data_IF_676865963875
#
_entry.id   IF_676865963875
#
_cell.length_a   1.000
_cell.length_b   1.000
_cell.length_c   1.000
_cell.angle_alpha   90.00
_cell.angle_beta   90.00
_cell.angle_gamma   90.00
#
_symmetry.space_group_name_H-M   'P 1'
#
loop_
_entity.id
_entity.type
_entity.pdbx_description
1 polymer ?
#
# COMPACT_ATOMS: atom_id res chain seq x y z
N UNK A 1 6.59 -9.89 -18.17
CA UNK A 1 6.35 -10.26 -16.57
C UNK A 1 7.72 -10.22 -15.81
N UNK A 2 7.89 -9.62 -15.08
CA UNK A 2 9.08 -9.18 -14.29
C UNK A 2 8.49 -9.63 -12.35
N UNK A 3 9.14 -10.64 -11.82
CA UNK A 3 8.65 -11.08 -10.53
C UNK A 3 9.88 -10.46 -9.76
N UNK A 4 8.91 -9.57 -8.45
CA UNK A 4 10.00 -9.09 -7.75
C UNK A 4 11.57 -8.29 -8.04
N UNK A 5 11.53 -7.43 -9.25
CA UNK A 5 12.65 -6.73 -9.81
C UNK A 5 13.92 -6.27 -9.49
N UNK A 6 13.34 -5.77 -8.45
CA UNK A 6 13.64 -4.38 -7.38
C UNK A 6 14.71 -5.42 -6.42
N UNK A 7 14.09 -6.57 -5.79
CA UNK A 7 14.75 -7.24 -4.77
C UNK A 7 16.15 -7.83 -5.03
N UNK A 8 17.00 -6.91 -3.92
CA UNK A 8 18.32 -7.28 -4.21
C UNK A 8 19.23 -6.28 -4.89
N UNK A 9 18.13 -5.49 -5.75
CA UNK A 9 18.44 -4.27 -6.36
C UNK A 9 19.61 -3.46 -5.27
N UNK A 10 20.77 -2.58 -5.76
CA UNK A 10 21.18 -1.33 -4.52
C UNK A 10 20.26 -0.51 -5.04
N UNK A 11 20.10 0.50 -4.61
CA UNK A 11 19.45 1.68 -4.17
C UNK A 11 19.41 2.65 -5.99
N UNK A 12 20.98 2.55 -5.89
CA UNK A 12 21.13 3.80 -6.88
C UNK A 12 20.96 2.90 -8.46
N UNK A 13 20.73 1.44 -8.54
CA UNK A 13 20.56 0.95 -9.57
C UNK A 13 18.85 0.40 -9.80
N UNK A 14 18.10 0.75 -8.52
CA UNK A 14 16.64 0.18 -8.55
C UNK A 14 16.02 1.34 -9.07
N UNK A 15 16.65 2.70 -9.07
CA UNK A 15 16.07 4.07 -9.62
C UNK A 15 16.25 3.35 -11.38
N UNK A 16 16.86 3.17 -11.57
CA UNK A 16 17.68 3.21 -13.00
C UNK A 16 16.66 2.08 -13.64
N UNK A 17 16.29 1.01 -12.87
CA UNK A 17 15.28 -0.31 -13.38
C UNK A 17 14.03 0.78 -13.47
N UNK A 18 13.57 1.36 -12.68
CA UNK A 18 12.11 2.09 -12.64
C UNK A 18 11.98 2.68 -13.70
N UNK A 19 13.57 3.69 -14.23
CA UNK A 19 13.36 4.02 -15.05
C UNK A 19 13.24 3.49 -16.74
N UNK A 20 13.97 2.75 -16.86
CA UNK A 20 14.04 1.53 -18.03
C UNK A 20 12.43 0.82 -17.99
N UNK A 21 12.03 0.65 -16.71
CA UNK A 21 10.32 -0.15 -16.50
C UNK A 21 9.36 1.26 -17.36
N UNK A 22 9.43 2.28 -16.89
CA UNK A 22 8.57 3.76 -17.09
C UNK A 22 8.57 4.10 -18.74
N UNK A 23 10.36 3.67 -19.03
CA UNK A 23 10.38 4.07 -20.34
C UNK A 23 9.54 2.76 -21.09
N UNK A 24 9.71 1.60 -20.94
CA UNK A 24 9.03 0.58 -21.95
C UNK A 24 7.63 0.94 -21.92
N UNK A 25 6.83 1.56 -20.48
CA UNK A 25 5.72 1.48 -20.69
C UNK A 25 5.09 2.82 -21.48
N UNK A 26 6.07 3.96 -21.64
CA UNK A 26 5.53 4.71 -21.84
C UNK A 26 5.72 4.63 -23.74
N UNK A 27 6.43 3.70 -24.42
CA UNK A 27 6.64 3.68 -25.60
C UNK A 27 5.64 2.64 -26.19
N UNK A 28 4.83 2.16 -25.33
CA UNK A 28 3.38 1.01 -25.50
C UNK A 28 3.76 -0.41 -25.13
N UNK A 29 4.74 -0.91 -24.49
CA UNK A 29 5.01 -2.42 -24.24
C UNK A 29 4.02 -2.23 -22.67
N UNK A 30 2.98 -3.57 -22.32
CA UNK A 30 2.55 -3.90 -21.12
C UNK A 30 3.72 -4.09 -20.38
N UNK A 31 3.40 -3.63 -19.33
CA UNK A 31 4.75 -4.06 -18.41
C UNK A 31 3.64 -4.66 -17.14
N UNK A 32 3.85 -6.13 -16.38
CA UNK A 32 3.35 -6.53 -15.51
C UNK A 32 4.81 -6.66 -14.08
N UNK A 33 4.49 -6.34 -13.15
CA UNK A 33 5.67 -5.93 -12.44
C UNK A 33 4.55 -6.95 -11.16
N UNK A 34 5.59 -7.74 -10.16
CA UNK A 34 5.14 -8.22 -8.62
C UNK A 34 6.46 -7.14 -7.68
N UNK A 35 5.73 -7.17 -6.48
CA UNK A 35 6.34 -6.37 -6.00
C UNK A 35 6.10 -6.24 -4.22
N UNK A 36 6.96 -6.49 -3.63
CA UNK A 36 6.73 -6.61 -1.86
C UNK A 36 6.25 -5.19 -1.49
N UNK A 37 6.95 -3.83 -2.22
CA UNK A 37 7.17 -2.63 -1.47
C UNK A 37 6.22 -1.85 -2.44
N UNK A 38 5.11 -1.26 -1.06
CA UNK A 38 4.04 -0.32 -1.78
C UNK A 38 4.44 0.63 -2.41
N UNK A 39 5.19 1.76 -1.79
CA UNK A 39 6.26 2.83 -2.84
C UNK A 39 6.30 2.42 -4.39
N UNK A 40 6.14 1.45 -4.13
CA UNK A 40 6.76 0.84 -6.23
C UNK A 40 5.44 0.31 -6.59
N UNK A 41 4.36 -0.61 -5.97
CA UNK A 41 3.24 -0.45 -6.42
C UNK A 41 2.51 1.01 -6.42
N UNK A 42 2.69 2.23 -6.08
CA UNK A 42 2.29 3.53 -6.04
C UNK A 42 2.60 3.97 -7.65
N UNK A 43 3.60 3.86 -7.96
CA UNK A 43 4.25 3.73 -9.23
C UNK A 43 3.41 3.43 -10.62
N UNK A 44 2.92 2.49 -10.39
CA UNK A 44 2.05 1.52 -11.56
C UNK A 44 0.84 3.01 -11.60
N UNK A 45 0.53 2.53 -13.00
CA UNK A 45 -0.93 2.53 -13.20
C UNK A 45 -2.05 2.29 -12.67
N UNK A 46 -1.96 1.04 -12.31
CA UNK A 46 -2.67 0.16 -12.05
C UNK A 46 -2.24 -0.88 -11.09
N UNK A 47 -2.86 -1.03 -9.71
CA UNK A 47 -2.70 -2.16 -8.95
C UNK A 47 -3.37 -3.41 -8.80
N UNK A 48 -2.62 -4.89 -7.96
CA UNK A 48 -3.67 -5.67 -7.75
C UNK A 48 -3.17 -5.92 -6.30
N UNK A 49 -3.98 -6.07 -5.15
CA UNK A 49 -3.02 -6.69 -3.86
C UNK A 49 -4.26 -7.77 -4.02
N UNK A 50 -3.87 -8.96 -3.49
CA UNK A 50 -4.18 -10.10 -3.36
C UNK A 50 -3.79 -10.62 -1.75
N UNK A 51 -4.81 -11.15 -1.45
CA UNK A 51 -4.31 -11.80 0.10
C UNK A 51 -6.07 -13.40 0.05
N UNK A 52 -4.61 -14.42 -0.24
CA UNK A 52 -5.56 -15.74 -0.27
C UNK A 52 -5.89 -16.19 -1.48
N UNK A 53 -5.80 -15.87 -2.20
CA UNK A 53 -5.54 -15.92 -3.71
C UNK A 53 -6.86 -15.18 -4.08
N UNK A 54 -7.42 -14.05 -3.17
CA UNK A 54 -8.89 -13.31 -3.59
C UNK A 54 -8.46 -11.64 -3.58
N UNK A 55 -9.10 -10.91 -4.55
CA UNK A 55 -9.08 -9.94 -4.81
C UNK A 55 -9.08 -8.90 -3.91
N UNK A 56 -8.11 -8.00 -2.76
CA UNK A 56 -8.42 -7.20 -1.84
C UNK A 56 -8.59 -5.74 -2.01
N UNK A 57 -7.52 -5.58 -3.02
CA UNK A 57 -8.36 -4.08 -2.97
C UNK A 57 -7.51 -4.03 -5.29
N UNK A 58 -7.78 -3.49 -5.87
CA UNK A 58 -7.32 -3.35 -7.13
C UNK A 58 -7.66 -1.80 -8.13
N UNK A 59 -7.06 -1.00 -8.85
CA UNK A 59 -7.44 0.14 -9.58
C UNK A 59 -6.30 0.95 -9.15
N UNK A 60 -6.55 2.24 -10.20
CA UNK A 60 -5.32 3.15 -9.42
C UNK A 60 -5.12 3.80 -8.17
N UNK A 61 -3.88 3.38 -7.88
CA UNK A 61 -3.24 3.51 -6.47
C UNK A 61 -3.66 4.74 -5.41
N UNK A 62 -4.31 5.83 -6.54
CA UNK A 62 -3.79 7.18 -5.81
C UNK A 62 -5.85 7.15 -5.54
N UNK A 63 -6.84 6.51 -6.28
CA UNK A 63 -8.09 6.21 -6.55
C UNK A 63 -8.24 5.33 -5.02
N UNK A 64 -7.49 4.19 -4.83
CA UNK A 64 -7.50 3.23 -3.66
C UNK A 64 -7.74 4.37 -2.35
N UNK A 65 -6.11 5.17 -2.32
CA UNK A 65 -5.84 6.12 -1.18
C UNK A 65 -7.09 7.02 -0.94
N UNK A 66 -7.46 7.60 -2.09
CA UNK A 66 -8.96 8.71 -1.76
C UNK A 66 -9.97 8.36 -1.39
N UNK A 67 -10.32 7.21 -1.90
CA UNK A 67 -11.68 6.01 -1.62
C UNK A 67 -11.82 5.42 0.35
N UNK A 68 -10.09 5.24 0.23
CA UNK A 68 -10.02 4.19 1.77
C UNK A 68 -11.27 4.71 2.78
N UNK A 69 -11.69 4.09 3.51
CA UNK A 69 -12.98 4.01 4.22
C UNK A 69 -12.58 3.95 5.58
N UNK A 70 -13.24 5.04 6.24
CA UNK A 70 -12.85 5.55 7.67
C UNK A 70 -11.51 6.47 7.86
N UNK A 71 -11.20 6.56 9.17
CA UNK A 71 -10.18 7.51 9.36
C UNK A 71 -8.52 6.59 10.13
N UNK A 72 -7.52 7.55 9.67
CA UNK A 72 -6.04 6.68 9.98
C UNK A 72 -5.50 8.11 10.87
N UNK A 73 -5.13 7.65 11.73
CA UNK A 73 -4.05 8.73 12.45
C UNK A 73 -2.88 7.43 12.93
N UNK A 74 -1.89 8.28 13.63
CA UNK A 74 -0.75 7.92 14.42
C UNK A 74 -0.86 8.11 16.09
N UNK A 75 -0.01 7.18 16.30
CA UNK A 75 -0.22 7.56 18.15
C UNK A 75 1.57 6.66 18.75
N UNK A 76 1.70 7.40 19.40
CA UNK A 76 2.59 6.41 20.69
C UNK A 76 2.78 5.06 20.71
N UNK A 77 1.13 4.89 21.10
CA UNK A 77 1.35 3.28 21.53
C UNK A 77 -0.28 2.73 20.80
N UNK A 78 -0.27 1.56 20.97
CA UNK A 78 -1.65 0.77 20.29
C UNK A 78 -2.66 1.41 20.50
N UNK A 79 -3.11 2.05 19.59
CA UNK A 79 -4.71 3.12 19.55
C UNK A 79 -5.96 1.98 19.53
N UNK A 80 -6.95 2.01 19.95
CA UNK A 80 -8.18 1.62 20.04
C UNK A 80 -8.39 1.16 18.69
N UNK A 81 -9.30 -0.25 18.01
CA UNK A 81 -9.96 -0.62 17.37
C UNK A 81 -8.43 -1.08 15.91
N UNK A 82 -8.13 -1.08 14.97
CA UNK A 82 -7.22 -1.73 14.40
C UNK A 82 -5.94 -1.10 14.32
N UNK A 83 -4.66 -1.79 14.25
CA UNK A 83 -3.26 -0.63 14.57
C UNK A 83 -2.25 -1.54 14.44
N UNK A 84 -1.23 -1.05 13.65
CA UNK A 84 0.23 -2.25 13.04
C UNK A 84 1.22 -0.78 13.57
N UNK A 85 2.56 -1.63 13.32
CA UNK A 85 3.68 -1.00 13.71
C UNK A 85 4.02 0.02 12.64
N UNK A 86 4.29 1.53 12.17
CA UNK A 86 5.23 1.55 11.73
C UNK A 86 6.32 2.39 11.83
N UNK A 87 7.69 1.75 12.07
CA UNK A 87 8.90 2.28 12.62
C UNK A 87 8.64 2.10 14.57
N UNK A 88 8.83 3.50 14.65
CA UNK A 88 8.57 3.92 16.32
C UNK A 88 7.01 4.03 16.78
N UNK A 89 6.18 4.73 15.56
CA UNK A 89 4.67 4.82 15.56
C UNK A 89 4.25 3.90 15.68
N UNK A 90 2.76 3.91 15.74
CA UNK A 90 0.86 3.10 15.65
C UNK A 90 0.60 4.08 14.45
N UNK A 91 0.04 2.75 13.80
CA UNK A 91 -0.59 3.63 12.59
C UNK A 91 -2.08 3.07 13.07
N UNK A 92 -2.90 3.94 12.97
CA UNK A 92 -4.20 3.08 13.33
C UNK A 92 -5.34 3.39 12.39
N UNK A 93 -6.41 2.60 12.99
CA UNK A 93 -7.55 2.37 11.39
C UNK A 93 -8.65 2.38 12.13
N UNK A 94 -9.73 2.99 12.05
CA UNK A 94 -11.25 2.96 12.70
C UNK A 94 -12.20 3.70 11.69
N UNK A 95 -13.55 3.13 11.87
CA UNK A 95 -14.60 4.08 10.81
C UNK A 95 -14.80 5.34 10.93
N UNK A 96 -14.31 6.09 12.58
CA UNK A 96 -13.78 6.74 13.18
C UNK A 96 -12.45 7.10 13.79
N UNK A 97 -11.79 8.43 13.80
CA UNK A 97 -10.35 8.58 14.51
C UNK A 97 -11.44 8.79 16.51
N UNK A 98 -10.73 8.53 17.21
CA UNK A 98 -11.08 9.23 18.51
C UNK A 98 -10.81 10.93 19.01
N UNK A 99 -11.59 11.26 19.58
CA UNK A 99 -10.94 12.86 19.73
C UNK A 99 -9.61 12.84 20.38
N UNK A 100 -9.47 14.12 19.65
CA UNK A 100 -7.50 14.32 19.85
C UNK A 100 -6.71 13.69 19.00
N UNK A 101 -7.36 12.81 18.33
CA UNK A 101 -6.18 11.77 17.59
C UNK A 101 -5.20 12.28 16.48
N UNK A 102 -4.52 12.34 15.82
CA UNK A 102 -3.11 13.05 15.17
C UNK A 102 -3.63 12.15 13.74
N UNK A 103 -4.92 12.52 13.40
CA UNK A 103 -5.17 11.91 11.89
C UNK A 103 -4.18 12.44 10.74
N UNK A 104 -3.99 11.41 10.08
CA UNK A 104 -3.12 11.24 8.95
C UNK A 104 -3.79 11.13 7.59
N UNK A 105 -3.32 11.69 6.41
CA UNK A 105 -3.37 11.72 5.48
C UNK A 105 -3.04 9.88 4.78
N UNK A 106 -3.49 8.83 4.80
CA UNK A 106 -3.13 7.23 4.84
C UNK A 106 -2.28 7.33 3.37
N UNK A 107 -1.39 6.33 3.06
CA UNK A 107 -0.81 6.15 1.73
C UNK A 107 -1.24 4.60 1.54
N UNK A 108 -0.55 4.64 0.29
CA UNK A 108 -0.94 2.87 -0.02
C UNK A 108 -0.93 1.71 0.55
N UNK A 109 0.54 1.73 1.51
CA UNK A 109 0.21 0.72 2.24
C UNK A 109 -0.27 1.10 3.90
N UNK A 110 -0.92 2.45 4.08
CA UNK A 110 -1.98 1.91 5.00
C UNK A 110 -3.41 1.32 4.66
N UNK A 111 -3.65 1.80 3.40
CA UNK A 111 -4.89 1.44 3.12
C UNK A 111 -4.92 -0.14 2.66
N UNK A 112 -3.64 -1.02 2.41
CA UNK A 112 -3.62 -1.84 2.16
C UNK A 112 -3.79 -2.76 3.14
N UNK A 113 -2.68 -2.39 4.55
CA UNK A 113 -3.12 -2.87 5.63
C UNK A 113 -4.13 -3.15 6.15
N UNK A 114 -5.09 -1.57 6.16
CA UNK A 114 -6.24 -1.83 6.97
C UNK A 114 -7.23 -2.84 6.36
N UNK A 115 -7.09 -2.84 4.55
CA UNK A 115 -8.12 -3.69 4.23
C UNK A 115 -7.68 -5.27 5.00
N UNK A 116 -6.53 -5.57 4.52
CA UNK A 116 -6.16 -7.16 4.76
C UNK A 116 -6.74 -7.72 6.32
N UNK A 117 -6.37 -6.64 7.53
CA UNK A 117 -6.97 -6.66 9.31
C UNK A 117 -8.44 -7.05 8.83
N UNK A 118 -8.95 -5.83 7.70
CA UNK A 118 -10.81 -6.23 7.84
C UNK A 118 -10.93 -7.77 7.29
N UNK A 119 -9.75 -7.95 5.88
CA UNK A 119 -10.73 -9.01 5.31
C UNK A 119 -10.05 -10.35 6.49
N UNK A 120 -9.48 -10.54 7.32
CA UNK A 120 -8.85 -11.24 8.47
C UNK A 120 -9.84 -11.49 9.49
N UNK A 121 -10.87 -10.47 9.72
CA UNK A 121 -12.02 -10.17 10.72
C UNK A 121 -13.01 -10.88 10.17
N UNK A 122 -13.42 -10.81 8.98
CA UNK A 122 -14.74 -11.08 8.19
C UNK A 122 -14.74 -12.73 7.86
N UNK A 123 -13.67 -13.14 8.03
CA UNK A 123 -13.32 -14.97 7.89
C UNK A 123 -12.99 -15.33 8.90
N UNK A 124 -13.24 -14.44 10.68
CA UNK A 124 -13.23 -15.51 11.57
C UNK A 124 -15.31 -15.87 12.28
#
# INVERSE_FOLDING_TARGET
MLAEPSTGVDPVSRVELWRLISRAAAEGAAVLTTTTYLDEAERATRFLALEAGRTLLSGDPAEAVRSAPGAFWVATHRGPGQAWRVGRSWHCWAATAPPGAEVIAADLHDVVVAAALRAKQDAA
#
